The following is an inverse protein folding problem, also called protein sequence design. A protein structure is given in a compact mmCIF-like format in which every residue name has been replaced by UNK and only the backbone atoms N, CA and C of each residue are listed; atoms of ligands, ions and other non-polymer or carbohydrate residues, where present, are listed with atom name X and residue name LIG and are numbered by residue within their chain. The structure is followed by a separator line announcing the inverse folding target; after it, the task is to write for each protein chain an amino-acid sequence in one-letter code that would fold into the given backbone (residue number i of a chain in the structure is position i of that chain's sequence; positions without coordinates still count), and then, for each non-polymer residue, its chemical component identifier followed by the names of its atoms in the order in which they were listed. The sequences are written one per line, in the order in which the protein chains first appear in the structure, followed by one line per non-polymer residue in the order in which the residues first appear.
data_IF_473721804016
#
_entry.id   IF_473721804016
#
_cell.length_a   1.000
_cell.length_b   1.000
_cell.length_c   1.000
_cell.angle_alpha   90.00
_cell.angle_beta   90.00
_cell.angle_gamma   90.00
#
_symmetry.space_group_name_H-M   'P 1'
#
loop_
_entity.id
_entity.type
_entity.pdbx_description
1 polymer ?
#
# COMPACT_ATOMS: atom_id res chain seq x y z
N UNK A 1 39.17 24.63 8.78
CA UNK A 1 40.24 23.85 7.90
C UNK A 1 41.28 24.16 7.31
N UNK A 2 42.47 24.18 7.15
CA UNK A 2 43.58 24.15 6.45
C UNK A 2 43.86 23.32 5.54
N UNK A 3 44.15 23.05 4.15
CA UNK A 3 44.27 22.31 3.05
C UNK A 3 44.72 21.14 3.37
N UNK A 4 46.07 21.40 4.76
CA UNK A 4 46.91 20.22 4.81
C UNK A 4 46.16 19.28 5.84
N UNK A 5 44.79 20.06 6.98
CA UNK A 5 44.57 18.73 7.77
C UNK A 5 42.94 18.53 6.76
N UNK A 6 42.34 19.15 5.88
CA UNK A 6 41.76 18.36 5.13
C UNK A 6 42.27 17.37 4.40
N UNK A 7 43.37 17.03 3.82
CA UNK A 7 44.11 16.28 3.00
C UNK A 7 44.73 14.96 4.66
N UNK A 8 44.95 15.56 5.51
CA UNK A 8 45.58 14.17 6.40
C UNK A 8 44.17 13.59 6.86
N UNK A 9 42.77 14.32 6.98
CA UNK A 9 41.46 13.51 7.20
C UNK A 9 40.99 12.60 6.12
N UNK A 10 41.37 13.38 4.90
CA UNK A 10 41.13 12.31 3.84
C UNK A 10 41.84 10.90 3.50
N UNK A 11 43.17 10.78 4.15
CA UNK A 11 44.13 9.75 4.22
C UNK A 11 43.39 9.00 5.02
N UNK A 12 42.76 9.72 6.34
CA UNK A 12 42.26 8.70 7.49
C UNK A 12 41.13 7.86 7.06
N UNK A 13 40.56 8.55 6.37
CA UNK A 13 39.14 8.14 6.09
C UNK A 13 39.35 7.34 4.72
N UNK A 14 40.37 7.36 3.97
CA UNK A 14 41.00 6.20 2.44
C UNK A 14 41.32 5.30 3.57
N UNK A 15 42.20 5.33 4.29
CA UNK A 15 42.41 4.05 5.29
C UNK A 15 41.61 3.74 5.67
N UNK A 16 40.51 4.10 6.51
CA UNK A 16 39.33 3.17 7.32
C UNK A 16 38.88 2.28 6.59
N UNK A 17 38.18 3.33 4.72
CA UNK A 17 37.28 2.71 3.80
C UNK A 17 38.22 1.51 3.44
N UNK A 18 39.29 1.29 2.76
CA UNK A 18 39.71 0.18 2.63
C UNK A 18 39.76 -1.18 3.58
N UNK A 19 39.92 -0.70 5.20
CA UNK A 19 39.33 -1.64 6.08
C UNK A 19 38.44 -2.41 5.89
N UNK A 20 37.33 -1.33 6.41
CA UNK A 20 36.02 -2.00 5.87
C UNK A 20 35.79 -2.34 4.32
N UNK A 21 36.22 -2.66 3.39
CA UNK A 21 36.27 -2.94 2.16
C UNK A 21 37.13 -4.28 2.03
N UNK A 22 38.00 -4.42 2.68
CA UNK A 22 38.69 -5.55 2.89
C UNK A 22 38.31 -6.86 4.09
N UNK A 23 36.93 -5.96 4.94
CA UNK A 23 36.58 -7.43 5.42
C UNK A 23 35.67 -8.28 4.59
N UNK A 24 35.11 -7.60 3.20
CA UNK A 24 34.31 -8.74 2.00
C UNK A 24 33.24 -9.15 2.46
N UNK A 25 32.30 -7.99 3.19
CA UNK A 25 31.06 -7.89 3.50
C UNK A 25 30.22 -7.47 2.01
N UNK A 26 29.31 -8.47 1.91
CA UNK A 26 28.49 -8.91 0.65
C UNK A 26 27.16 -8.37 1.09
N UNK A 27 26.79 -6.79 1.51
CA UNK A 27 25.39 -6.02 1.90
C UNK A 27 24.80 -5.69 0.93
N UNK A 28 23.59 -6.31 0.61
CA UNK A 28 22.29 -5.76 -0.42
C UNK A 28 21.32 -5.26 0.93
N UNK A 29 21.53 -3.67 0.28
CA UNK A 29 20.90 -2.86 0.18
C UNK A 29 19.64 -2.23 0.20
N UNK A 30 19.90 -3.07 -1.60
CA UNK A 30 19.21 -2.02 -2.46
C UNK A 30 17.23 -2.61 -2.73
N UNK A 31 16.92 -3.82 -1.82
CA UNK A 31 15.48 -3.85 -1.75
C UNK A 31 15.60 -4.23 -0.13
N UNK A 32 14.16 -4.07 0.69
CA UNK A 32 13.86 -4.25 1.68
C UNK A 32 12.96 -5.36 2.00
N UNK A 33 13.20 -6.40 2.48
CA UNK A 33 12.17 -7.87 2.36
C UNK A 33 12.52 -8.03 3.90
N UNK A 34 11.32 -8.64 4.64
CA UNK A 34 11.00 -9.11 6.03
C UNK A 34 12.05 -10.16 6.12
N UNK A 35 12.61 -10.40 7.54
CA UNK A 35 14.07 -11.44 7.40
C UNK A 35 13.56 -12.50 8.23
N UNK A 36 13.95 -13.30 8.29
CA UNK A 36 13.18 -15.03 8.75
C UNK A 36 12.61 -14.62 10.07
N UNK A 37 13.52 -14.12 11.36
CA UNK A 37 13.05 -14.17 12.53
C UNK A 37 11.29 -13.70 12.31
N UNK A 38 10.96 -12.07 11.43
CA UNK A 38 9.67 -11.50 11.10
C UNK A 38 8.65 -12.96 10.16
N UNK A 39 9.18 -13.52 9.35
CA UNK A 39 8.68 -14.63 9.00
C UNK A 39 7.93 -15.52 9.82
N UNK A 40 9.06 -16.43 10.47
CA UNK A 40 9.08 -17.23 11.91
C UNK A 40 7.55 -16.53 12.71
N UNK A 41 7.29 -15.57 12.82
CA UNK A 41 6.15 -15.20 13.85
C UNK A 41 4.67 -15.88 13.04
N UNK A 42 5.00 -15.43 11.54
CA UNK A 42 3.55 -15.92 11.09
C UNK A 42 3.15 -17.35 10.60
N UNK A 43 4.53 -18.23 10.65
CA UNK A 43 4.46 -20.07 10.75
C UNK A 43 3.39 -20.62 11.28
N UNK A 44 2.81 -20.02 12.61
CA UNK A 44 1.76 -20.95 13.19
C UNK A 44 0.37 -20.81 12.40
N UNK A 45 0.33 -19.49 11.56
CA UNK A 45 -0.55 -19.74 10.53
C UNK A 45 -0.80 -20.97 9.45
N UNK A 46 0.23 -21.70 9.27
CA UNK A 46 0.26 -22.37 8.63
C UNK A 46 -0.29 -24.28 9.04
N UNK A 47 -0.47 -23.99 10.80
CA UNK A 47 -1.65 -25.41 11.63
C UNK A 47 -2.90 -24.52 11.49
N UNK A 48 -3.41 -23.45 11.07
CA UNK A 48 -4.80 -23.10 11.31
C UNK A 48 -5.66 -23.56 10.77
N UNK A 49 -5.44 -24.40 9.49
CA UNK A 49 -6.45 -25.18 8.95
C UNK A 49 -5.37 -26.42 8.91
N UNK A 50 -5.69 -27.90 9.23
CA UNK A 50 -5.77 -29.06 8.86
C UNK A 50 -6.52 -29.84 8.08
N UNK A 51 -6.40 -31.31 7.72
CA UNK A 51 -7.31 -32.13 7.08
C UNK A 51 -8.74 -32.24 7.44
N UNK A 52 -8.58 -32.04 8.73
CA UNK A 52 -9.98 -32.40 9.86
C UNK A 52 -10.93 -30.88 10.68
N UNK A 53 -9.80 -29.89 9.99
CA UNK A 53 -10.70 -28.11 10.32
C UNK A 53 -12.11 -28.76 9.54
N UNK A 54 -12.62 -27.77 9.99
CA UNK A 54 -13.78 -27.05 9.56
C UNK A 54 -13.41 -25.57 8.41
N UNK A 55 -13.89 -26.19 6.97
CA UNK A 55 -13.40 -25.32 5.71
C UNK A 55 -14.96 -24.89 5.19
N UNK A 56 -15.91 -24.49 6.51
CA UNK A 56 -16.89 -22.96 6.38
C UNK A 56 -16.14 -22.39 6.60
N UNK A 57 -16.68 -20.45 5.67
CA UNK A 57 -16.56 -19.39 6.28
C UNK A 57 -17.93 -19.34 7.08
N UNK A 58 -17.61 -18.21 7.91
CA UNK A 58 -18.98 -17.87 8.42
C UNK A 58 -20.96 -17.72 7.77
N UNK A 59 -20.48 -17.56 6.60
CA UNK A 59 -21.90 -17.30 5.42
C UNK A 59 -22.12 -18.67 5.42
N UNK A 60 -21.75 -19.54 5.89
CA UNK A 60 -21.58 -21.52 5.60
C UNK A 60 -21.05 -21.70 4.13
N UNK A 61 -20.30 -21.07 3.23
CA UNK A 61 -19.74 -21.53 2.01
C UNK A 61 -18.26 -21.99 2.42
N UNK A 62 -18.33 -23.46 1.24
CA UNK A 62 -17.15 -24.35 1.71
C UNK A 62 -16.27 -23.32 0.59
N UNK A 63 -15.13 -23.21 1.56
CA UNK A 63 -13.96 -22.31 0.88
C UNK A 63 -13.08 -22.69 0.40
N UNK A 64 -13.19 -24.09 -0.39
CA UNK A 64 -12.70 -24.94 -1.00
C UNK A 64 -13.03 -25.58 -2.28
N UNK A 65 -14.70 -24.88 -2.55
CA UNK A 65 -15.18 -24.67 -3.66
C UNK A 65 -15.22 -23.23 -4.31
N UNK A 66 -16.11 -23.24 -5.57
CA UNK A 66 -16.60 -21.76 -6.17
C UNK A 66 -17.37 -20.99 -5.28
N UNK A 67 -17.32 -19.58 -5.71
CA UNK A 67 -18.31 -18.48 -5.27
C UNK A 67 -17.46 -17.82 -4.14
N UNK A 68 -18.13 -16.39 -4.07
CA UNK A 68 -17.77 -15.58 -3.04
C UNK A 68 -16.58 -15.22 -3.95
N UNK A 69 -16.83 -14.19 -5.05
CA UNK A 69 -16.27 -13.19 -6.07
C UNK A 69 -15.53 -12.24 -5.15
N UNK A 70 -15.88 -11.59 -4.13
CA UNK A 70 -15.31 -10.28 -3.64
C UNK A 70 -15.04 -10.95 -2.19
N UNK A 71 -14.69 -11.99 -2.23
CA UNK A 71 -13.79 -12.86 -1.00
C UNK A 71 -15.30 -13.06 0.39
N UNK A 72 -14.42 -14.04 1.01
CA UNK A 72 -15.30 -14.61 2.29
C UNK A 72 -15.42 -13.46 3.38
N UNK A 73 -16.81 -13.33 3.97
CA UNK A 73 -16.72 -12.36 5.27
C UNK A 73 -16.14 -11.52 6.21
N UNK A 74 -15.29 -12.70 6.45
CA UNK A 74 -14.27 -12.55 7.60
C UNK A 74 -13.30 -12.12 7.23
N UNK A 75 -12.79 -12.58 6.07
CA UNK A 75 -11.23 -11.47 4.96
C UNK A 75 -11.85 -10.21 4.72
N UNK A 76 -13.48 -9.78 4.11
CA UNK A 76 -13.43 -8.77 4.21
C UNK A 76 -13.56 -8.27 5.13
N UNK A 77 -14.29 -8.30 6.26
CA UNK A 77 -13.90 -7.55 7.64
C UNK A 77 -12.57 -7.21 8.06
N UNK A 78 -11.69 -8.32 7.69
CA UNK A 78 -10.15 -8.35 8.29
C UNK A 78 -9.37 -7.10 7.53
N UNK A 79 -9.23 -6.84 6.00
CA UNK A 79 -9.23 -5.74 4.83
C UNK A 79 -9.50 -4.84 5.20
N UNK A 80 -11.47 -4.32 5.72
CA UNK A 80 -11.51 -3.72 5.76
C UNK A 80 -11.31 -3.10 7.28
N UNK A 81 -11.10 -3.84 8.34
CA UNK A 81 -10.24 -2.92 9.30
C UNK A 81 -9.19 -2.71 9.38
N UNK A 82 -7.83 -3.41 8.83
CA UNK A 82 -6.88 -2.61 8.40
C UNK A 82 -6.70 -1.28 8.00
N UNK A 83 -7.53 -0.43 7.73
CA UNK A 83 -7.88 0.58 6.87
C UNK A 83 -9.21 1.29 7.57
N UNK A 84 -9.72 0.93 7.93
CA UNK A 84 -11.24 1.86 8.83
C UNK A 84 -12.12 1.68 7.79
N UNK A 85 -12.47 1.14 6.75
CA UNK A 85 -13.55 1.17 6.17
C UNK A 85 -14.01 -0.06 7.10
N UNK A 86 -15.75 -0.18 5.98
CA UNK A 86 -16.92 -1.11 6.45
C UNK A 86 -16.42 -2.87 5.59
N UNK A 87 -16.69 -3.98 6.12
CA UNK A 87 -16.80 -4.58 5.36
C UNK A 87 -17.41 -4.77 3.48
N UNK A 88 -18.39 -4.35 3.54
CA UNK A 88 -19.05 -4.01 2.47
C UNK A 88 -18.27 -3.37 1.43
N UNK A 89 -17.75 -2.67 1.57
CA UNK A 89 -16.76 -1.40 0.62
C UNK A 89 -15.68 -2.53 0.50
N UNK A 90 -15.19 -3.46 1.13
CA UNK A 90 -14.05 -4.31 0.15
C UNK A 90 -14.03 -5.29 -1.03
N UNK A 91 -13.17 -5.78 -1.22
CA UNK A 91 -13.00 -6.91 -2.33
C UNK A 91 -11.99 -7.07 -1.84
N UNK A 92 -11.82 -8.56 -1.56
CA UNK A 92 -10.37 -9.45 -1.46
C UNK A 92 -10.02 -10.25 -2.70
N UNK A 93 -8.96 -10.18 -2.80
CA UNK A 93 -8.13 -10.83 -4.19
C UNK A 93 -7.37 -11.70 -3.64
N UNK A 94 -6.05 -11.54 -4.23
CA UNK A 94 -4.45 -12.85 -4.43
C UNK A 94 -4.08 -12.20 -3.46
N UNK A 95 -2.70 -11.97 -2.93
CA UNK A 95 -1.54 -12.11 -2.06
C UNK A 95 -0.34 -10.29 -2.71
N UNK A 96 -1.50 -9.54 -3.36
CA UNK A 96 -0.57 -8.37 -3.52
C UNK A 96 -1.55 -7.38 -4.25
N UNK A 97 -1.84 -5.99 -3.38
CA UNK A 97 -2.09 -4.82 -3.54
C UNK A 97 -1.23 -4.30 -4.99
N UNK A 98 -0.33 -4.60 -5.35
CA UNK A 98 0.39 -4.14 -6.59
C UNK A 98 -0.16 -4.43 -7.29
N UNK A 99 -0.73 -6.12 -7.93
CA UNK A 99 -1.69 -6.97 -8.50
C UNK A 99 -2.71 -6.18 -8.94
N UNK A 100 -3.47 -5.72 -7.85
CA UNK A 100 -4.86 -4.78 -7.83
C UNK A 100 -4.68 -3.54 -8.60
N UNK A 101 -3.64 -3.07 -7.65
CA UNK A 101 -3.43 -1.62 -8.30
C UNK A 101 -2.79 -1.74 -10.10
N UNK A 102 -2.30 -2.20 -10.46
CA UNK A 102 -1.94 -2.82 -12.35
C UNK A 102 -3.37 -2.84 -12.49
N UNK A 103 -4.46 -3.86 -11.68
CA UNK A 103 -5.68 -4.38 -12.82
C UNK A 103 -6.44 -3.09 -13.02
N UNK A 104 -6.37 -2.61 -11.69
CA UNK A 104 -7.52 -0.86 -12.00
C UNK A 104 -6.60 -0.29 -12.67
N UNK A 105 -5.70 0.26 -13.47
CA UNK A 105 -5.38 0.98 -14.08
C UNK A 105 -5.10 -0.09 -15.66
N UNK A 106 -4.95 -1.28 -15.75
CA UNK A 106 -5.47 -2.07 -17.16
C UNK A 106 -6.90 -1.70 -17.92
N UNK A 107 -7.65 -2.12 -16.47
CA UNK A 107 -9.22 -1.85 -16.23
C UNK A 107 -9.49 -0.33 -17.35
N UNK A 108 -9.06 0.28 -16.40
CA UNK A 108 -9.91 2.16 -16.93
C UNK A 108 -8.78 2.05 -18.26
N UNK A 109 -7.64 1.40 -18.80
CA UNK A 109 -7.59 1.47 -19.85
C UNK A 109 -7.87 1.05 -21.28
N UNK A 110 -8.39 -0.31 -21.04
CA UNK A 110 -9.34 -1.21 -21.59
C UNK A 110 -10.73 -0.90 -22.18
N UNK A 111 -10.58 -0.74 -20.96
CA UNK A 111 -12.59 -0.71 -20.86
C UNK A 111 -13.03 0.79 -19.99
N UNK A 112 -12.40 1.76 -19.76
CA UNK A 112 -12.90 3.01 -18.79
C UNK A 112 -13.46 2.26 -17.32
N UNK A 113 -13.62 3.36 -16.53
CA UNK A 113 -13.81 3.16 -15.28
C UNK A 113 -15.19 3.84 -15.36
N UNK A 114 -16.10 2.86 -14.70
CA UNK A 114 -18.02 3.30 -14.45
C UNK A 114 -18.59 3.88 -15.66
N UNK A 115 -18.13 3.61 -16.69
CA UNK A 115 -19.13 3.88 -17.90
C UNK A 115 -18.23 5.15 -18.69
N UNK A 116 -17.03 5.46 -18.38
CA UNK A 116 -16.56 6.55 -18.90
C UNK A 116 -15.78 5.89 -20.01
N UNK A 117 -15.42 6.84 -20.89
CA UNK A 117 -14.48 6.43 -22.24
C UNK A 117 -13.18 5.50 -21.69
N UNK A 118 -12.58 4.18 -22.23
CA UNK A 118 -11.44 4.11 -22.00
C UNK A 118 -10.18 5.00 -22.29
N UNK A 119 -9.15 4.74 -21.53
CA UNK A 119 -8.19 5.26 -21.55
C UNK A 119 -7.60 5.31 -22.88
N UNK A 120 -7.60 4.14 -22.88
CA UNK A 120 -6.54 3.73 -24.61
C UNK A 120 -7.31 4.28 -25.92
N UNK A 121 -8.63 5.34 -25.67
CA UNK A 121 -8.85 5.97 -27.24
C UNK A 121 -9.15 7.40 -26.42
N UNK A 122 -8.66 7.62 -25.08
CA UNK A 122 -8.16 9.24 -25.32
C UNK A 122 -7.32 9.70 -26.13
N UNK A 123 -6.83 10.85 -26.30
CA UNK A 123 -5.16 11.54 -27.32
C UNK A 123 -4.50 11.68 -25.80
N UNK A 124 -4.88 11.75 -24.93
CA UNK A 124 -3.65 11.98 -23.63
C UNK A 124 -4.33 11.36 -22.33
N UNK A 125 -3.31 10.72 -21.59
CA UNK A 125 -3.77 10.51 -19.81
C UNK A 125 -2.62 10.86 -19.21
N UNK A 126 -2.43 11.04 -18.24
CA UNK A 126 -1.58 11.65 -16.88
C UNK A 126 -2.02 11.29 -15.61
N UNK A 127 -0.62 11.02 -15.17
CA UNK A 127 -1.12 10.68 -13.84
C UNK A 127 0.20 11.60 -12.93
N UNK A 128 -0.35 11.92 -11.62
CA UNK A 128 0.41 12.73 -10.60
C UNK A 128 1.37 11.52 -9.74
N UNK A 129 2.76 11.66 -10.02
CA UNK A 129 3.56 10.98 -9.33
C UNK A 129 4.26 11.77 -8.15
N UNK A 130 3.93 11.49 -7.29
CA UNK A 130 4.43 12.22 -6.13
C UNK A 130 6.01 11.95 -5.67
N UNK A 131 7.16 12.42 -5.81
CA UNK A 131 8.58 12.32 -5.59
C UNK A 131 9.51 12.40 -4.47
N UNK A 132 9.79 11.72 -3.97
CA UNK A 132 10.32 10.41 -4.12
C UNK A 132 9.35 9.81 -3.81
N UNK A 133 9.01 8.46 -4.58
CA UNK A 133 8.19 7.44 -4.02
C UNK A 133 8.12 6.57 -4.24
N UNK A 134 6.94 5.36 -4.88
CA UNK A 134 7.14 4.32 -4.90
C UNK A 134 7.85 3.54 -6.55
N UNK A 135 8.86 3.09 -6.77
CA UNK A 135 9.19 2.52 -7.92
C UNK A 135 8.08 1.88 -8.96
N UNK A 136 7.05 1.07 -8.33
CA UNK A 136 6.77 0.21 -9.08
C UNK A 136 5.33 0.79 -9.55
N UNK A 137 4.93 1.97 -8.57
CA UNK A 137 3.29 2.48 -8.90
C UNK A 137 3.99 2.92 -10.44
N UNK A 138 5.27 3.90 -10.27
CA UNK A 138 5.28 4.44 -11.33
C UNK A 138 5.87 3.82 -12.75
N UNK A 139 6.23 2.85 -12.63
CA UNK A 139 6.46 1.34 -13.69
C UNK A 139 5.21 1.03 -14.10
N UNK A 140 4.13 1.08 -13.08
CA UNK A 140 2.89 0.41 -13.93
C UNK A 140 2.26 1.64 -14.74
N UNK A 141 2.47 2.92 -14.50
CA UNK A 141 2.04 3.87 -15.16
C UNK A 141 3.31 4.47 -16.56
N UNK A 142 4.08 3.77 -16.54
CA UNK A 142 5.25 3.75 -18.04
C UNK A 142 4.45 2.52 -18.69
N UNK A 143 4.29 1.57 -17.80
CA UNK A 143 4.01 0.19 -18.74
C UNK A 143 2.75 0.34 -19.68
N UNK A 144 1.63 1.37 -18.69
CA UNK A 144 0.77 1.93 -20.07
C UNK A 144 0.87 3.41 -20.95
N UNK A 145 1.93 3.60 -20.58
CA UNK A 145 2.53 4.60 -21.79
C UNK A 145 1.78 5.92 -21.04
N UNK A 146 1.57 6.04 -20.09
CA UNK A 146 0.71 6.97 -19.28
C UNK A 146 1.65 8.51 -18.94
N UNK A 147 1.67 9.32 -19.14
CA UNK A 147 2.07 10.53 -19.12
C UNK A 147 2.21 10.81 -17.34
N UNK A 148 3.75 10.63 -16.69
CA UNK A 148 3.59 11.24 -15.44
C UNK A 148 4.41 12.78 -15.07
N UNK A 149 3.61 12.62 -14.09
CA UNK A 149 3.56 14.69 -13.62
C UNK A 149 4.59 14.56 -12.25
N UNK A 150 5.66 14.72 -12.08
CA UNK A 150 6.29 14.56 -10.36
C UNK A 150 5.64 15.70 -10.14
N UNK A 151 5.34 15.19 -8.71
CA UNK A 151 4.77 16.24 -7.96
C UNK A 151 5.59 16.01 -6.66
N UNK A 152 6.41 17.37 -6.15
CA UNK A 152 7.13 17.32 -4.81
C UNK A 152 6.77 16.46 -3.77
N UNK A 153 7.17 15.91 -2.66
CA UNK A 153 6.77 15.73 -1.68
C UNK A 153 6.94 16.74 -0.30
N UNK A 154 6.58 17.07 0.61
CA UNK A 154 6.54 17.61 1.87
C UNK A 154 6.78 17.15 3.05
N UNK A 155 7.23 17.17 4.24
CA UNK A 155 6.79 16.49 5.21
C UNK A 155 5.66 16.37 5.56
N UNK A 156 4.58 16.73 5.12
CA UNK A 156 3.17 16.74 5.42
C UNK A 156 2.65 16.25 4.45
N UNK A 157 3.00 15.09 3.44
CA UNK A 157 2.78 14.95 1.73
C UNK A 157 2.97 15.26 0.69
N UNK A 158 1.93 14.97 -0.31
CA UNK A 158 2.49 15.83 -1.40
C UNK A 158 2.13 17.03 -1.51
N UNK A 159 2.55 17.81 -2.64
CA UNK A 159 2.43 19.53 -2.46
C UNK A 159 1.11 19.60 -3.12
N UNK A 160 0.01 19.65 -2.08
CA UNK A 160 -1.00 19.94 -2.23
C UNK A 160 -1.48 21.47 -3.48
N UNK A 161 -1.02 22.29 -3.54
CA UNK A 161 -1.20 23.05 -4.08
C UNK A 161 -0.91 22.98 -5.81
N UNK A 162 0.08 22.28 -6.20
CA UNK A 162 -0.05 21.65 -7.57
C UNK A 162 -0.66 19.83 -7.66
N UNK A 163 -1.11 19.52 -6.48
CA UNK A 163 -1.83 18.62 -6.93
C UNK A 163 -3.70 19.44 -7.26
N UNK A 164 -3.77 19.90 -6.66
CA UNK A 164 -5.21 20.79 -6.94
C UNK A 164 -5.24 21.96 -8.32
N UNK A 165 -4.40 22.18 -8.59
CA UNK A 165 -4.05 22.72 -9.89
C UNK A 165 -4.04 21.65 -10.93
N UNK A 166 -3.35 21.04 -10.96
CA UNK A 166 -3.65 20.02 -12.08
C UNK A 166 -5.17 19.18 -12.17
N UNK A 167 -5.32 18.60 -10.87
CA UNK A 167 -6.49 17.92 -10.60
C UNK A 167 -7.77 18.62 -11.17
N UNK A 168 -7.74 19.98 -10.94
CA UNK A 168 -9.37 20.62 -10.81
C UNK A 168 -9.36 21.55 -12.08
N UNK A 169 -8.45 21.28 -12.77
CA UNK A 169 -8.39 21.95 -14.18
C UNK A 169 -7.68 21.51 -15.59
N UNK A 170 -7.24 19.98 -15.51
CA UNK A 170 -7.01 19.25 -16.73
C UNK A 170 -7.45 18.21 -16.27
N UNK A 171 -8.60 17.80 -17.42
CA UNK A 171 -9.47 16.32 -17.66
C UNK A 171 -7.96 15.39 -17.81
N UNK A 172 -7.24 15.42 -18.61
CA UNK A 172 -6.24 14.18 -19.14
C UNK A 172 -5.97 13.52 -17.95
N UNK A 173 -5.42 14.36 -16.47
CA UNK A 173 -5.56 14.01 -15.54
C UNK A 173 -6.16 12.59 -14.52
N UNK A 174 -5.84 11.60 -14.67
CA UNK A 174 -6.74 10.46 -14.11
C UNK A 174 -6.66 9.92 -12.73
N UNK A 175 -5.61 10.13 -12.68
CA UNK A 175 -5.07 9.72 -11.36
C UNK A 175 -3.57 10.02 -10.76
N UNK A 176 -3.59 9.37 -9.40
CA UNK A 176 -2.04 9.77 -8.46
C UNK A 176 -1.87 8.69 -7.46
N UNK A 177 -0.91 7.98 -7.51
CA UNK A 177 -0.07 7.48 -6.27
C UNK A 177 -0.31 8.20 -5.45
N UNK A 178 -0.54 7.50 -4.34
CA UNK A 178 -0.30 7.85 -2.93
C UNK A 178 0.11 6.67 -2.19
N UNK A 179 0.39 6.86 -0.45
CA UNK A 179 1.33 5.97 0.32
C UNK A 179 1.84 6.82 1.14
N UNK A 180 0.29 7.48 1.94
CA UNK A 180 -0.32 7.98 3.21
C UNK A 180 0.34 7.82 4.54
N UNK A 181 0.70 6.49 4.91
CA UNK A 181 1.34 6.66 6.30
C UNK A 181 2.94 5.59 5.83
N UNK A 182 3.67 6.31 6.91
CA UNK A 182 4.99 6.29 6.60
C UNK A 182 5.50 5.56 5.32
N UNK A 183 5.36 6.64 3.92
CA UNK A 183 5.72 6.36 2.78
C UNK A 183 7.12 5.96 2.29
N UNK A 184 7.11 5.07 1.66
CA UNK A 184 7.92 5.01 0.50
C UNK A 184 8.87 5.37 -0.35
N UNK A 185 10.10 6.26 0.04
CA UNK A 185 11.46 6.06 0.64
C UNK A 185 11.17 6.72 1.93
N UNK A 186 10.37 7.35 1.86
CA UNK A 186 10.75 8.76 3.01
C UNK A 186 10.56 8.58 4.51
N UNK A 187 9.52 7.48 4.55
CA UNK A 187 8.59 7.47 6.03
C UNK A 187 7.49 8.79 6.26
N UNK A 188 7.48 9.42 5.32
CA UNK A 188 6.14 10.76 5.36
C UNK A 188 5.07 10.23 6.30
N UNK A 189 4.37 10.62 7.22
CA UNK A 189 2.82 10.32 6.90
C UNK A 189 1.79 11.48 6.86
N UNK A 190 1.16 11.57 5.29
CA UNK A 190 0.09 12.33 5.64
C UNK A 190 -0.36 13.35 6.57
N UNK A 191 -0.46 14.71 6.71
CA UNK A 191 -0.99 15.89 7.46
C UNK A 191 -3.07 15.07 7.72
N UNK A 192 -3.59 15.47 8.32
CA UNK A 192 -4.96 15.76 8.21
C UNK A 192 -5.59 17.01 7.17
N UNK A 193 -4.83 17.65 7.31
CA UNK A 193 -5.10 18.73 6.47
C UNK A 193 -4.49 18.41 4.82
N UNK A 194 -3.38 17.47 4.60
CA UNK A 194 -3.65 17.55 3.37
C UNK A 194 -4.60 16.23 2.80
N UNK A 195 -5.00 15.11 4.03
CA UNK A 195 -6.14 14.04 3.96
C UNK A 195 -7.26 14.83 3.45
N UNK A 196 -7.66 15.96 4.13
CA UNK A 196 -8.76 16.90 3.97
C UNK A 196 -9.02 17.62 2.51
N UNK A 197 -7.56 17.92 2.22
CA UNK A 197 -7.34 18.35 1.19
C UNK A 197 -7.94 17.76 -0.10
N UNK A 198 -7.71 16.32 0.04
CA UNK A 198 -7.56 15.21 -1.14
C UNK A 198 -9.44 15.26 -1.52
N UNK A 199 -10.01 14.84 0.15
CA UNK A 199 -11.13 14.98 0.21
C UNK A 199 -12.07 15.46 -0.57
N UNK A 200 -11.43 16.90 -0.18
CA UNK A 200 -12.28 18.54 -0.94
C UNK A 200 -11.81 18.85 -2.70
N UNK A 201 -10.99 17.76 -3.20
CA UNK A 201 -10.65 17.83 -4.56
C UNK A 201 -11.86 17.87 -5.72
N UNK A 202 -11.90 18.58 -6.81
CA UNK A 202 -13.07 18.91 -7.46
C UNK A 202 -12.41 18.50 -9.09
N UNK A 203 -12.07 16.75 -9.35
CA UNK A 203 -11.36 16.50 -10.42
C UNK A 203 -12.50 17.31 -11.52
N UNK A 204 -11.41 17.60 -12.66
CA UNK A 204 -11.84 17.89 -13.92
C UNK A 204 -12.43 16.66 -14.74
N UNK A 205 -11.94 15.47 -14.36
CA UNK A 205 -12.28 14.22 -15.35
C UNK A 205 -13.08 13.32 -14.18
N UNK A 206 -13.96 12.83 -14.68
CA UNK A 206 -15.15 12.34 -13.93
C UNK A 206 -14.60 10.93 -13.46
N UNK A 207 -13.39 10.39 -13.83
CA UNK A 207 -13.18 9.06 -14.28
C UNK A 207 -11.36 9.15 -12.93
N UNK A 208 -11.19 10.39 -12.40
CA UNK A 208 -10.30 10.85 -11.92
C UNK A 208 -10.24 9.81 -10.75
N UNK A 209 -8.86 9.10 -10.20
CA UNK A 209 -8.83 8.37 -8.94
C UNK A 209 -7.89 8.70 -8.29
N UNK A 210 -8.14 8.51 -6.80
CA UNK A 210 -6.88 8.17 -5.99
C UNK A 210 -6.57 7.28 -5.69
N UNK A 211 -5.28 6.34 -5.99
CA UNK A 211 -4.70 5.24 -5.60
C UNK A 211 -4.08 5.18 -4.40
N UNK A 212 -4.79 4.98 -3.14
CA UNK A 212 -3.93 5.48 -1.83
C UNK A 212 -3.68 4.39 -1.21
N UNK A 213 -2.38 3.83 -1.53
CA UNK A 213 -1.78 2.59 -1.11
C UNK A 213 -1.47 2.50 0.18
N UNK A 214 -2.43 2.02 1.30
CA UNK A 214 -2.25 1.94 2.53
C UNK A 214 -1.70 0.69 2.96
N UNK A 215 -0.27 0.46 2.46
CA UNK A 215 0.89 -0.41 2.47
C UNK A 215 1.05 -0.78 3.97
N UNK A 216 1.42 0.23 4.14
CA UNK A 216 1.70 0.28 5.97
C UNK A 216 0.67 0.66 7.43
N UNK A 217 -0.53 0.75 6.79
CA UNK A 217 -1.35 1.26 7.80
C UNK A 217 -1.38 0.87 9.23
N UNK A 218 -0.88 -0.63 9.55
CA UNK A 218 -1.01 -1.24 10.78
C UNK A 218 0.69 -1.48 11.40
N UNK A 219 1.91 -0.94 10.63
CA UNK A 219 3.46 -0.70 10.59
C UNK A 219 4.05 -0.06 11.52
N UNK A 220 3.16 0.29 12.76
CA UNK A 220 3.76 1.35 13.78
C UNK A 220 4.68 0.64 14.33
N UNK A 221 6.15 1.57 14.57
CA UNK A 221 7.28 0.64 15.24
C UNK A 221 7.05 1.02 16.99
N UNK A 222 6.56 2.11 17.30
CA UNK A 222 6.52 2.18 18.80
C UNK A 222 5.20 2.47 19.20
N UNK A 223 4.57 1.71 20.67
CA UNK A 223 3.09 1.69 20.60
C UNK A 223 2.77 3.35 21.25
N UNK A 224 3.73 3.91 21.84
CA UNK A 224 2.89 5.28 22.27
C UNK A 224 3.42 6.16 20.87
N UNK A 225 3.50 5.85 19.92
CA UNK A 225 3.98 7.16 18.82
C UNK A 225 3.60 6.60 17.15
N UNK A 226 1.57 6.08 17.41
CA UNK A 226 1.54 5.73 15.96
C UNK A 226 0.89 6.25 15.95
N UNK A 227 0.96 7.20 14.55
CA UNK A 227 0.66 7.84 13.36
C UNK A 227 -0.67 7.12 13.16
N UNK A 228 -1.61 8.05 12.87
CA UNK A 228 -2.93 7.65 12.79
C UNK A 228 -3.52 9.08 11.42
N UNK A 229 -4.06 8.82 10.52
CA UNK A 229 -4.79 9.69 9.48
C UNK A 229 -6.04 9.54 9.64
N UNK A 230 -6.49 10.66 9.39
CA UNK A 230 -8.40 10.21 8.91
C UNK A 230 -8.49 9.48 7.45
N UNK A 231 -9.98 8.67 7.95
CA UNK A 231 -9.99 7.92 6.96
C UNK A 231 -10.32 8.55 5.85
N UNK A 232 -9.91 8.14 4.68
CA UNK A 232 -10.12 9.04 3.27
C UNK A 232 -11.40 8.25 2.58
N UNK A 233 -12.13 7.24 2.66
CA UNK A 233 -13.25 6.99 2.27
C UNK A 233 -14.58 7.59 3.13
N UNK A 234 -14.43 8.09 3.99
CA UNK A 234 -15.38 8.76 5.05
C UNK A 234 -15.47 10.31 4.36
N UNK A 235 -14.16 10.89 4.57
CA UNK A 235 -13.95 12.15 4.16
C UNK A 235 -14.60 12.63 2.82
N UNK A 236 -13.81 11.27 1.89
CA UNK A 236 -14.49 11.59 0.19
C UNK A 236 -16.22 11.40 0.59
N UNK A 237 -16.61 10.35 0.80
CA UNK A 237 -18.26 10.51 1.31
C UNK A 237 -18.88 11.62 1.31
N UNK A 238 -18.38 12.22 2.70
CA UNK A 238 -18.89 13.78 3.60
C UNK A 238 -19.07 14.65 2.52
N UNK A 239 -17.66 14.92 1.34
CA UNK A 239 -16.95 15.82 0.66
C UNK A 239 -18.21 15.89 -0.90
N UNK A 240 -18.95 14.73 -1.21
CA UNK A 240 -19.48 14.39 -2.51
C UNK A 240 -18.94 13.78 -3.32
N UNK A 241 -17.70 13.34 -3.06
CA UNK A 241 -16.92 12.31 -3.72
C UNK A 241 -16.09 11.34 -3.26
N UNK A 242 -17.31 10.05 -3.61
CA UNK A 242 -17.73 9.06 -2.72
C UNK A 242 -16.49 7.89 -3.63
N UNK A 243 -16.73 7.82 -5.09
CA UNK A 243 -16.23 7.03 -6.11
C UNK A 243 -14.76 7.73 -6.64
N UNK A 244 -13.98 8.59 -5.65
CA UNK A 244 -12.83 8.80 -6.16
C UNK A 244 -11.78 8.50 -5.92
N UNK A 245 -11.81 7.44 -4.42
CA UNK A 245 -10.75 6.83 -4.14
C UNK A 245 -10.74 5.44 -4.22
N UNK A 246 -9.52 5.02 -4.46
CA UNK A 246 -9.13 3.48 -4.67
C UNK A 246 -8.62 3.39 -3.69
N UNK A 247 -8.76 2.87 -1.99
CA UNK A 247 -7.94 2.63 -1.03
C UNK A 247 -7.43 0.84 -1.11
N UNK A 248 -5.93 0.71 -1.09
CA UNK A 248 -5.57 -0.43 -0.69
C UNK A 248 -4.91 -0.78 0.33
N UNK A 249 -4.43 -2.13 0.25
CA UNK A 249 -4.05 -2.61 1.25
C UNK A 249 -3.76 -4.37 0.86
N UNK A 250 -2.24 -4.57 1.82
CA UNK A 250 -1.93 -6.22 1.94
C UNK A 250 -1.74 -6.98 3.54
N UNK A 251 -1.86 -7.81 3.33
CA UNK A 251 -0.82 -8.69 4.79
C UNK A 251 0.37 -9.13 3.92
N UNK A 252 0.85 -8.95 3.15
CA UNK A 252 2.00 -9.07 2.44
C UNK A 252 3.19 -8.83 3.19
N UNK A 253 3.24 -7.53 4.00
CA UNK A 253 4.47 -7.25 4.84
C UNK A 253 4.12 -7.57 6.26
N UNK A 254 2.46 -7.91 6.84
CA UNK A 254 2.50 -8.51 8.04
C UNK A 254 2.60 -9.85 8.26
N UNK A 255 2.37 -11.07 7.07
CA UNK A 255 2.97 -12.38 7.09
C UNK A 255 3.57 -12.92 6.38
N UNK A 256 3.08 -13.33 5.29
CA UNK A 256 4.10 -14.00 4.12
C UNK A 256 3.96 -13.28 2.85
N UNK A 257 4.79 -12.66 2.20
CA UNK A 257 4.89 -11.51 1.44
C UNK A 257 4.44 -12.56 -0.32
N UNK A 258 4.80 -13.82 -0.40
CA UNK A 258 4.26 -14.78 -1.46
C UNK A 258 2.55 -15.70 -1.40
N UNK A 259 2.42 -15.37 0.27
CA UNK A 259 1.16 -15.73 0.71
C UNK A 259 0.36 -14.90 1.10
N UNK A 260 0.19 -13.71 1.22
CA UNK A 260 -0.47 -12.83 1.95
C UNK A 260 -2.21 -12.71 1.27
N UNK A 261 -2.76 -11.64 1.99
CA UNK A 261 -4.09 -11.80 1.46
C UNK A 261 -4.16 -10.29 0.96
N UNK A 262 -4.88 -9.49 -0.11
CA UNK A 262 -4.93 -8.17 0.06
C UNK A 262 -6.04 -7.88 -0.77
N UNK A 263 -6.10 -6.77 -0.56
CA UNK A 263 -7.79 -5.79 -0.83
C UNK A 263 -7.88 -4.59 -1.42
N UNK A 264 -9.00 -4.05 -1.66
CA UNK A 264 -9.24 -2.89 -2.34
C UNK A 264 -10.42 -2.70 -1.72
N UNK A 265 -10.78 -1.14 -1.24
CA UNK A 265 -11.84 -0.99 -0.23
C UNK A 265 -11.84 0.73 -0.76
N UNK A 266 -13.38 0.87 -1.22
CA UNK A 266 -14.04 1.63 -2.58
C UNK A 266 -15.74 1.83 -2.53
N UNK A 267 -16.09 2.62 -2.76
CA UNK A 267 -16.93 2.97 -2.69
C UNK A 267 -18.37 1.90 -3.82
N UNK A 268 -19.76 1.52 -3.56
CA UNK A 268 -20.41 0.75 -4.00
C UNK A 268 -20.19 0.90 -5.56
N UNK A 269 -20.49 1.83 -6.08
CA UNK A 269 -19.99 2.07 -7.53
C UNK A 269 -19.11 1.66 -7.92
N UNK A 270 -17.62 2.08 -7.63
CA UNK A 270 -16.85 1.33 -8.15
C UNK A 270 -16.55 -0.30 -7.84
N UNK A 271 -17.36 -0.95 -6.68
CA UNK A 271 -16.94 -2.00 -6.48
C UNK A 271 -18.02 -2.56 -7.42
N UNK A 272 -19.13 -2.56 -7.78
CA UNK A 272 -20.00 -2.77 -8.71
C UNK A 272 -19.18 -2.61 -10.08
N UNK A 273 -18.32 -1.73 -10.64
CA UNK A 273 -17.84 -2.17 -11.97
C UNK A 273 -16.90 -2.83 -11.55
N UNK A 274 -16.28 -2.73 -10.73
CA UNK A 274 -14.73 -3.62 -10.67
C UNK A 274 -15.64 -5.43 -10.55
N UNK A 275 -16.30 -6.02 -9.66
CA UNK A 275 -17.37 -6.83 -9.73
C UNK A 275 -17.50 -7.49 -11.61
N UNK A 276 -18.35 -6.80 -11.93
CA UNK A 276 -18.46 -6.82 -13.29
C UNK A 276 -17.55 -7.46 -14.23
N UNK A 277 -16.36 -6.71 -13.75
CA UNK A 277 -14.91 -7.12 -14.90
C UNK A 277 -14.67 -8.92 -14.17
N UNK A 278 -14.69 -8.95 -12.29
CA UNK A 278 -14.09 -9.88 -12.43
C UNK A 278 -14.91 -11.09 -12.36
N UNK A 279 -15.79 -11.02 -12.60
CA UNK A 279 -16.82 -12.04 -13.19
C UNK A 279 -16.68 -13.04 -14.05
N UNK A 280 -15.42 -12.22 -15.37
CA UNK A 280 -15.02 -12.52 -16.47
C UNK A 280 -13.33 -12.69 -16.00
N UNK A 281 -13.07 -12.42 -15.61
CA UNK A 281 -11.94 -12.83 -15.29
C UNK A 281 -11.28 -13.71 -13.83
N UNK A 282 -11.92 -14.14 -13.17
CA UNK A 282 -11.91 -15.21 -12.39
C UNK A 282 -13.21 -15.71 -11.78
N UNK A 283 -13.20 -16.61 -11.52
CA UNK A 283 -14.50 -17.01 -10.27
C UNK A 283 -14.05 -17.32 -9.11
N UNK A 284 -13.33 -16.40 -8.66
CA UNK A 284 -12.71 -16.11 -7.23
C UNK A 284 -11.40 -16.43 -6.78
N UNK A 285 -10.88 -15.73 -5.98
CA UNK A 285 -9.89 -15.84 -5.15
C UNK A 285 -9.05 -17.06 -4.28
N UNK A 286 -8.27 -17.31 -3.60
CA UNK A 286 -8.03 -18.19 -2.81
C UNK A 286 -8.56 -17.86 -1.51
N UNK A 287 -9.66 -18.80 -1.51
CA UNK A 287 -10.64 -18.85 -0.22
C UNK A 287 -10.28 -19.38 0.81
N UNK A 288 -9.60 -20.79 0.91
CA UNK A 288 -8.71 -21.67 1.58
C UNK A 288 -7.31 -20.76 2.55
N UNK A 289 -6.70 -19.77 1.67
CA UNK A 289 -6.12 -18.67 2.09
C UNK A 289 -6.55 -17.37 3.30
N UNK A 290 -7.45 -16.84 2.91
CA UNK A 290 -8.51 -15.98 3.44
C UNK A 290 -8.93 -16.56 4.62
N UNK A 291 -9.21 -17.84 4.73
CA UNK A 291 -10.04 -18.33 5.77
C UNK A 291 -8.77 -18.35 6.68
N UNK A 292 -7.49 -19.43 6.34
CA UNK A 292 -6.59 -19.35 7.22
C UNK A 292 -6.27 -17.94 8.22
N UNK A 293 -6.19 -16.90 6.91
CA UNK A 293 -5.61 -15.28 7.81
C UNK A 293 -6.56 -15.22 8.95
N UNK A 294 -7.97 -14.91 7.91
CA UNK A 294 -9.13 -14.79 9.37
C UNK A 294 -9.32 -15.78 10.32
N UNK A 295 -8.85 -17.05 10.43
CA UNK A 295 -8.96 -17.52 11.65
C UNK A 295 -7.44 -17.55 12.23
N UNK A 296 -6.18 -17.04 12.07
CA UNK A 296 -5.17 -16.87 12.53
C UNK A 296 -5.23 -15.59 13.21
N UNK A 297 -5.65 -14.24 12.61
CA UNK A 297 -5.62 -13.02 13.10
C UNK A 297 -7.18 -12.56 14.01
N UNK A 298 -8.34 -13.42 13.60
CA UNK A 298 -9.73 -12.87 13.84
C UNK A 298 -10.13 -11.74 13.92
N UNK A 299 -9.43 -10.87 14.01
CA UNK A 299 -9.75 -8.87 13.73
C UNK A 299 -8.82 -8.75 13.67
N UNK A 300 -8.60 -7.29 13.60
CA UNK A 300 -7.54 -5.85 13.20
C UNK A 300 -7.00 -6.27 14.13
N UNK A 301 -7.65 -6.51 16.08
CA UNK A 301 -6.70 -6.50 17.05
C UNK A 301 -6.24 -7.93 16.90
N UNK A 302 -6.19 -8.98 16.42
CA UNK A 302 -5.42 -9.83 16.28
C UNK A 302 -4.08 -9.63 15.32
N UNK A 303 -4.00 -8.72 14.06
CA UNK A 303 -3.24 -7.92 13.37
C UNK A 303 -2.41 -7.30 13.88
N UNK A 304 -2.60 -6.25 15.03
CA UNK A 304 -1.90 -5.46 15.75
C UNK A 304 -1.55 -5.74 16.56
N UNK A 305 -2.08 -6.27 17.74
CA UNK A 305 -1.31 -7.61 18.47
C UNK A 305 0.30 -8.61 17.60
N UNK A 306 -0.25 -8.88 16.75
CA UNK A 306 1.13 -9.45 15.51
C UNK A 306 1.82 -8.46 15.06
N UNK A 307 1.65 -7.55 14.61
CA UNK A 307 2.29 -6.47 14.45
C UNK A 307 3.28 -5.53 15.61
N UNK A 308 3.07 -5.64 16.74
CA UNK A 308 3.62 -5.21 18.09
C UNK A 308 5.17 -6.23 18.12
N UNK A 309 4.43 -7.80 17.63
CA UNK A 309 5.90 -8.27 17.49
C UNK A 309 7.08 -8.47 16.82
N UNK A 310 6.43 -7.73 15.05
CA UNK A 310 7.42 -7.47 14.38
C UNK A 310 8.09 -5.99 15.01
N UNK A 311 7.48 -5.15 15.21
CA UNK A 311 8.17 -4.03 16.15
C UNK A 311 8.97 -4.20 16.87
N UNK A 312 8.99 -5.12 17.86
CA UNK A 312 9.87 -5.77 18.60
C UNK A 312 11.11 -6.35 18.12
N UNK A 313 11.31 -7.18 17.04
CA UNK A 313 12.17 -7.42 16.31
C UNK A 313 13.34 -6.56 15.33
N UNK A 314 12.57 -5.50 14.60
CA UNK A 314 13.02 -4.54 13.96
C UNK A 314 13.12 -3.07 14.66
N UNK A 315 12.68 -2.76 15.68
CA UNK A 315 12.88 -1.34 16.79
C UNK A 315 14.17 -1.36 16.82
N UNK A 316 14.82 -2.22 17.53
CA UNK A 316 16.18 -2.22 17.80
C UNK A 316 17.79 -1.88 16.51
N UNK A 317 17.08 -2.58 15.54
CA UNK A 317 17.55 -2.29 14.31
C UNK A 317 17.47 -0.51 13.63
N UNK A 318 16.37 -0.24 13.71
CA UNK A 318 16.25 1.00 13.61
C UNK A 318 16.95 2.21 14.61
N UNK A 319 16.44 1.68 15.76
CA UNK A 319 17.54 2.59 17.20
C UNK A 319 19.02 2.56 16.88
N UNK A 320 19.57 1.45 16.21
CA UNK A 320 20.99 1.26 15.94
C UNK A 320 21.32 2.36 14.98
N UNK A 321 20.48 2.32 14.28
CA UNK A 321 21.11 2.89 12.60
C UNK A 321 20.86 4.82 13.08
N UNK A 322 20.07 5.24 13.87
CA UNK A 322 18.95 6.11 14.03
C UNK A 322 20.42 6.52 15.34
N UNK A 323 21.16 5.71 15.94
CA UNK A 323 21.91 6.77 16.86
C UNK A 323 22.87 7.12 16.20
N UNK A 324 23.54 5.97 15.60
CA UNK A 324 25.12 5.65 14.73
C UNK A 324 25.36 6.90 13.54
N UNK A 325 23.92 7.37 12.86
CA UNK A 325 23.74 8.58 12.25
C UNK A 325 23.99 9.57 12.82
N UNK A 326 22.97 9.94 13.52
CA UNK A 326 22.90 10.83 15.11
C UNK A 326 24.57 11.12 15.56
N UNK A 327 25.23 10.38 15.58
CA UNK A 327 27.00 10.42 16.56
C UNK A 327 27.82 10.83 15.26
N UNK A 328 28.01 10.61 14.08
CA UNK A 328 28.50 10.49 13.18
C UNK A 328 28.21 11.85 12.31
N UNK A 329 27.23 12.27 11.91
CA UNK A 329 26.90 13.75 11.06
C UNK A 329 26.50 14.91 11.81
#
# INVERSE_FOLDING_TARGET
MTKDELMQEKTALEAEYEKIKNLGLSLDMSRGKPGAEQLDLSLPMLDVLKSDSDMKSESGLDVRNYACLDGIPEAKALIAGMVGAKPEQAIVYGNSSLNIMYDQVARAFIFGLCGNTPWCKLDKVKFLCPVPGYDRHFAITEEFGVEMINIPMTEDGPDMDMVEKYVNNDASVKGIWCVPKYSNPQGVVYSDETVERFAKLKPAADDFRIFWDNAYTVHHLYDDKQAEIPNILELCEKEGNPDMVFEFCSTSKVTFPGAGVAGICTSEKNREDIKKRLTIQTIGHDKINQLRHARFFKDVDGIKAHMAKHAALIRPKFELVENILTDEI
#
